data_IF_560844257432
#
_entry.id   IF_560844257432
#
_cell.length_a   1.000
_cell.length_b   1.000
_cell.length_c   1.000
_cell.angle_alpha   90.00
_cell.angle_beta   90.00
_cell.angle_gamma   90.00
#
_symmetry.space_group_name_H-M   'P 1'
#
loop_
_entity.id
_entity.type
_entity.pdbx_description
1 polymer ?
#
# COMPACT_ATOMS: atom_id res chain seq x y z
N UNK A 1 2.96 -42.98 15.19
CA UNK A 1 1.76 -42.56 14.39
C UNK A 1 1.22 -41.37 14.36
N UNK A 2 1.16 -40.08 13.61
CA UNK A 2 0.39 -39.19 13.97
C UNK A 2 -0.41 -38.95 12.99
N UNK A 3 -2.20 -38.65 13.45
CA UNK A 3 -3.23 -38.82 12.71
C UNK A 3 -3.16 -37.70 11.35
N UNK A 4 -3.50 -37.98 10.36
CA UNK A 4 -3.26 -37.14 9.48
C UNK A 4 -4.60 -36.37 9.62
N UNK A 5 -4.42 -35.03 10.22
CA UNK A 5 -5.44 -34.10 9.70
C UNK A 5 -6.25 -33.85 8.76
N UNK A 6 -7.66 -34.20 9.03
CA UNK A 6 -8.34 -33.89 7.82
C UNK A 6 -8.72 -32.29 7.29
N UNK A 7 -8.00 -31.42 7.98
CA UNK A 7 -8.30 -30.11 8.04
C UNK A 7 -7.29 -29.79 7.03
N UNK A 8 -6.88 -30.02 5.87
CA UNK A 8 -5.30 -29.55 4.94
C UNK A 8 -4.25 -28.71 6.19
N UNK A 9 -3.67 -28.42 5.56
CA UNK A 9 -2.02 -27.55 5.88
C UNK A 9 -2.70 -26.20 6.80
N UNK A 10 -2.23 -25.56 7.78
CA UNK A 10 -2.24 -24.89 8.59
C UNK A 10 -2.35 -23.63 7.82
N UNK A 11 -1.68 -23.42 7.16
CA UNK A 11 -1.75 -22.59 6.10
C UNK A 11 -2.92 -22.52 4.81
N UNK A 12 -3.64 -23.71 4.19
CA UNK A 12 -4.91 -23.67 4.28
C UNK A 12 -5.53 -23.33 5.15
N UNK A 13 -5.81 -23.59 6.44
CA UNK A 13 -6.78 -23.25 7.56
C UNK A 13 -7.06 -21.93 7.82
N UNK A 14 -6.01 -20.43 8.10
CA UNK A 14 -5.86 -19.64 7.83
C UNK A 14 -6.44 -19.05 6.65
N UNK A 15 -6.11 -19.16 5.67
CA UNK A 15 -6.89 -18.32 4.74
C UNK A 15 -8.01 -18.54 4.43
N UNK A 16 -8.87 -20.21 4.70
CA UNK A 16 -9.67 -20.50 4.72
C UNK A 16 -11.05 -19.60 6.26
N UNK A 17 -9.87 -19.43 6.70
CA UNK A 17 -10.76 -18.84 7.93
C UNK A 17 -11.69 -17.64 7.53
N UNK A 18 -13.78 -18.12 8.13
CA UNK A 18 -14.44 -17.19 7.97
C UNK A 18 -13.79 -15.55 7.96
N UNK A 19 -13.32 -15.05 9.05
CA UNK A 19 -12.93 -13.86 9.78
C UNK A 19 -11.55 -13.11 8.80
N UNK A 20 -11.16 -13.82 8.27
CA UNK A 20 -9.97 -13.25 7.48
C UNK A 20 -10.47 -12.29 6.74
N UNK A 21 -11.61 -12.36 5.59
CA UNK A 21 -11.88 -11.43 4.37
C UNK A 21 -12.88 -11.19 4.88
N UNK A 22 -13.44 -11.01 6.45
CA UNK A 22 -14.65 -10.11 6.74
C UNK A 22 -14.06 -8.67 6.92
N UNK A 23 -14.84 -7.71 6.34
CA UNK A 23 -14.91 -6.29 6.53
C UNK A 23 -16.57 -5.68 7.60
N UNK A 24 -15.74 -4.89 8.78
CA UNK A 24 -17.04 -4.05 9.04
C UNK A 24 -17.59 -3.30 7.88
N UNK A 25 -17.30 -2.69 7.36
CA UNK A 25 -18.06 -2.05 6.23
C UNK A 25 -18.60 -3.26 4.70
N UNK A 26 -19.51 -3.26 4.50
CA UNK A 26 -19.79 -4.73 3.44
C UNK A 26 -19.43 -3.95 1.73
N UNK A 27 -19.68 -2.63 2.07
CA UNK A 27 -19.95 -1.52 0.86
C UNK A 27 -18.67 -2.06 -0.32
N UNK A 28 -17.73 -2.52 -0.12
CA UNK A 28 -16.93 -3.30 -1.23
C UNK A 28 -16.47 -4.28 -1.07
N UNK A 29 -15.68 -5.24 -1.39
CA UNK A 29 -14.83 -6.91 -1.43
C UNK A 29 -13.90 -5.95 -0.90
N UNK A 30 -12.76 -6.81 -0.11
CA UNK A 30 -11.58 -6.34 0.41
C UNK A 30 -10.79 -6.47 -1.37
N UNK A 31 -9.52 -5.60 -1.53
CA UNK A 31 -8.75 -5.00 -2.62
C UNK A 31 -8.04 -6.81 -3.22
N UNK A 32 -7.85 -6.85 -4.08
CA UNK A 32 -6.71 -8.12 -4.54
C UNK A 32 -5.66 -8.26 -3.76
N UNK A 33 -5.10 -6.52 -3.77
CA UNK A 33 -3.72 -6.91 -3.15
C UNK A 33 -3.46 -6.90 -1.85
N UNK A 34 -4.92 -6.35 -1.12
CA UNK A 34 -5.23 -6.96 0.43
C UNK A 34 -5.04 -8.18 0.46
N UNK A 35 -6.11 -9.03 -0.51
CA UNK A 35 -6.20 -10.85 0.18
C UNK A 35 -4.22 -11.28 -0.55
N UNK A 36 -4.13 -10.72 -1.48
CA UNK A 36 -2.45 -11.27 -1.86
C UNK A 36 -1.56 -11.03 -0.40
N UNK A 37 -1.27 -9.58 -0.09
CA UNK A 37 -0.74 -9.61 1.29
C UNK A 37 -1.08 -10.35 2.20
N UNK A 38 -2.66 -10.78 2.61
CA UNK A 38 -3.08 -11.36 3.79
C UNK A 38 -2.56 -12.91 3.62
N UNK A 39 -2.61 -13.40 2.45
CA UNK A 39 -2.15 -14.62 1.96
C UNK A 39 -0.70 -14.91 2.28
N UNK A 40 0.26 -13.87 1.94
CA UNK A 40 1.62 -14.02 1.74
C UNK A 40 1.82 -13.73 3.67
N UNK A 41 1.33 -13.33 4.27
CA UNK A 41 1.12 -13.32 5.99
C UNK A 41 1.30 -14.52 6.51
N UNK A 42 0.16 -14.76 6.13
CA UNK A 42 -0.55 -16.34 6.59
C UNK A 42 0.37 -17.76 6.27
N UNK A 43 1.12 -17.03 5.34
CA UNK A 43 2.06 -18.49 4.61
C UNK A 43 3.34 -18.02 5.81
N UNK A 44 3.46 -17.19 5.74
CA UNK A 44 4.95 -17.07 6.63
C UNK A 44 4.64 -17.09 8.19
N UNK A 45 3.58 -17.27 8.30
CA UNK A 45 3.32 -16.97 10.39
C UNK A 45 2.55 -18.98 10.38
N UNK A 46 2.40 -19.44 9.26
CA UNK A 46 1.79 -20.91 9.36
C UNK A 46 3.45 -21.45 9.21
N UNK A 47 4.42 -21.19 8.51
CA UNK A 47 5.55 -21.57 8.90
C UNK A 47 6.47 -21.64 10.32
N UNK A 48 6.07 -20.75 10.99
CA UNK A 48 6.44 -20.67 12.17
C UNK A 48 5.63 -21.01 13.28
N UNK A 49 4.66 -20.85 12.54
CA UNK A 49 3.14 -21.80 14.10
C UNK A 49 3.87 -23.59 13.97
N UNK A 50 4.40 -24.04 12.56
CA UNK A 50 4.74 -25.10 12.69
C UNK A 50 5.97 -25.59 13.70
N UNK A 51 6.71 -24.31 13.37
CA UNK A 51 8.36 -24.54 14.25
C UNK A 51 8.15 -24.85 16.10
N UNK A 52 6.60 -24.10 16.08
CA UNK A 52 6.18 -24.37 17.57
C UNK A 52 5.85 -25.13 18.03
N UNK A 53 5.07 -26.70 16.39
CA UNK A 53 4.73 -27.71 16.55
C UNK A 53 2.70 -27.52 16.45
N UNK A 54 2.93 -26.36 16.28
CA UNK A 54 1.07 -25.79 16.30
C UNK A 54 0.88 -26.50 14.45
N UNK A 55 -0.08 -27.47 14.48
CA UNK A 55 -0.84 -27.49 12.86
C UNK A 55 -2.11 -27.38 12.84
N UNK A 56 -2.96 -27.03 13.97
CA UNK A 56 -4.38 -26.71 13.38
C UNK A 56 -4.36 -25.22 13.87
N UNK A 57 -5.25 -24.55 13.66
CA UNK A 57 -5.96 -23.52 13.49
C UNK A 57 -6.52 -22.80 14.70
N UNK A 58 -7.32 -24.10 15.48
CA UNK A 58 -7.61 -23.91 16.59
C UNK A 58 -6.74 -24.23 17.77
N UNK A 59 -5.16 -24.14 17.25
CA UNK A 59 -4.34 -24.39 18.76
C UNK A 59 -3.81 -22.87 18.23
N UNK A 60 -4.10 -22.41 17.72
CA UNK A 60 -3.56 -20.51 17.94
C UNK A 60 -4.26 -19.86 18.59
N UNK A 61 -4.03 -19.82 19.97
CA UNK A 61 -4.65 -18.78 21.15
C UNK A 61 -3.76 -17.16 20.78
N UNK A 62 -4.14 -16.73 22.37
CA UNK A 62 -4.01 -15.44 22.51
C UNK A 62 -2.23 -15.57 22.63
N UNK A 63 -1.93 -16.63 23.94
CA UNK A 63 -0.39 -16.73 23.68
C UNK A 63 0.62 -17.13 22.62
N UNK A 64 0.04 -18.02 22.01
CA UNK A 64 0.85 -18.53 20.69
C UNK A 64 0.95 -16.96 19.18
N UNK A 65 -0.14 -16.38 19.26
CA UNK A 65 -0.22 -14.81 18.58
C UNK A 65 1.04 -14.20 19.47
N UNK A 66 1.44 -14.09 20.94
CA UNK A 66 1.80 -13.27 21.23
C UNK A 66 3.67 -13.41 21.37
N UNK A 67 3.48 -14.95 21.36
CA UNK A 67 4.89 -15.60 20.99
C UNK A 67 5.32 -15.59 19.62
N UNK A 68 4.06 -15.35 18.86
CA UNK A 68 4.75 -14.91 17.30
C UNK A 68 5.17 -13.67 17.60
N UNK A 69 4.38 -12.99 17.65
CA UNK A 69 4.87 -11.26 18.41
C UNK A 69 6.06 -10.95 18.71
N UNK A 70 6.57 -11.68 19.55
CA UNK A 70 7.78 -11.60 20.56
C UNK A 70 9.12 -11.86 19.67
N UNK A 71 8.81 -12.80 18.48
CA UNK A 71 9.67 -13.28 17.12
C UNK A 71 9.68 -11.97 16.24
N UNK A 72 8.62 -11.61 15.55
CA UNK A 72 8.83 -11.04 15.20
C UNK A 72 9.85 -9.64 15.72
N UNK A 73 9.64 -9.31 16.70
CA UNK A 73 10.28 -7.99 17.46
C UNK A 73 11.49 -8.26 17.36
N UNK A 74 12.16 -9.05 17.70
CA UNK A 74 13.44 -10.06 18.02
C UNK A 74 14.27 -10.82 16.90
N UNK A 75 13.42 -10.87 15.67
CA UNK A 75 14.22 -10.47 14.50
C UNK A 75 13.69 -9.36 13.90
N UNK A 76 14.08 -8.30 14.47
CA UNK A 76 13.99 -6.57 14.15
C UNK A 76 12.91 -6.22 13.48
N UNK A 77 12.15 -6.67 13.28
CA UNK A 77 10.93 -6.12 12.32
C UNK A 77 10.35 -4.39 12.61
N UNK A 78 10.25 -3.79 11.78
CA UNK A 78 9.28 -2.29 12.05
C UNK A 78 8.12 -2.90 12.67
N UNK A 79 7.50 -1.70 13.27
CA UNK A 79 6.14 -1.78 14.02
C UNK A 79 5.32 -1.83 12.89
N UNK A 80 4.93 -1.37 12.04
CA UNK A 80 4.32 -1.56 11.02
C UNK A 80 4.36 -2.80 10.58
N UNK A 81 5.46 -3.36 9.92
CA UNK A 81 5.15 -5.09 9.58
C UNK A 81 5.23 -5.64 10.40
N UNK A 82 5.85 -5.59 11.79
CA UNK A 82 4.88 -6.67 12.92
C UNK A 82 3.01 -6.78 12.69
N UNK A 83 2.65 -5.37 12.86
CA UNK A 83 0.77 -4.75 12.69
C UNK A 83 0.54 -5.81 11.47
N UNK A 84 1.11 -5.75 10.44
CA UNK A 84 0.71 -6.40 8.77
C UNK A 84 1.23 -7.75 9.34
N UNK A 85 1.54 -8.67 9.58
CA UNK A 85 1.82 -9.97 10.14
C UNK A 85 0.67 -10.07 10.57
N UNK A 86 0.49 -9.68 11.86
CA UNK A 86 -0.65 -10.18 13.07
C UNK A 86 -1.90 -9.85 12.99
N UNK A 87 -2.12 -8.69 12.14
CA UNK A 87 -3.57 -8.46 11.45
C UNK A 87 -4.44 -9.94 10.81
N UNK A 88 -4.08 -10.63 9.99
CA UNK A 88 -4.54 -11.75 9.08
C UNK A 88 -4.41 -12.52 10.20
N UNK A 89 -3.62 -13.13 11.22
CA UNK A 89 -3.75 -14.19 12.02
C UNK A 89 -4.67 -13.51 13.35
N UNK A 90 -4.94 -12.86 13.56
CA UNK A 90 -6.13 -12.14 14.38
C UNK A 90 -7.13 -12.34 14.22
N UNK A 91 -7.58 -12.15 12.58
CA UNK A 91 -8.56 -12.03 11.73
C UNK A 91 -9.33 -13.63 11.76
N UNK A 92 -8.31 -14.48 11.36
CA UNK A 92 -8.28 -15.76 11.49
C UNK A 92 -8.65 -16.43 12.65
N UNK A 93 -8.02 -16.24 13.50
CA UNK A 93 -8.53 -16.73 14.89
C UNK A 93 -9.56 -15.98 15.85
N UNK A 94 -10.39 -14.95 15.35
CA UNK A 94 -11.15 -13.88 15.55
C UNK A 94 -10.45 -13.90 17.14
N UNK A 95 -9.34 -13.73 17.51
CA UNK A 95 -8.63 -12.66 18.53
C UNK A 95 -8.41 -11.35 18.64
N UNK A 96 -8.91 -10.30 19.29
CA UNK A 96 -8.72 -9.02 18.61
C UNK A 96 -7.50 -8.41 19.07
N UNK A 97 -6.81 -7.89 17.76
CA UNK A 97 -5.35 -7.03 17.42
C UNK A 97 -5.08 -6.26 18.67
N UNK A 98 -5.91 -5.84 19.47
CA UNK A 98 -5.84 -4.90 20.57
C UNK A 98 -5.28 -5.93 22.09
N UNK A 99 -5.68 -7.23 21.98
CA UNK A 99 -5.25 -7.39 23.19
C UNK A 99 -3.71 -8.35 22.79
N UNK A 100 -3.53 -8.37 21.51
CA UNK A 100 -1.85 -8.42 21.77
C UNK A 100 -1.04 -6.79 21.97
N UNK A 101 -0.13 -7.40 22.48
CA UNK A 101 1.34 -6.57 22.85
C UNK A 101 1.97 -6.78 21.66
N UNK A 102 2.32 -5.25 21.25
CA UNK A 102 2.98 -5.28 20.13
C UNK A 102 3.78 -3.35 19.77
N UNK A 103 4.94 -3.43 19.40
CA UNK A 103 5.36 -1.96 19.60
C UNK A 103 4.09 -1.02 18.60
N UNK A 104 4.81 0.36 19.05
CA UNK A 104 3.63 1.45 18.77
C UNK A 104 4.59 1.81 17.34
N UNK A 105 3.06 2.26 16.26
CA UNK A 105 3.45 2.76 14.98
C UNK A 105 3.95 4.15 14.97
N UNK A 106 4.84 5.22 15.70
CA UNK A 106 5.20 6.01 15.47
C UNK A 106 5.73 6.62 14.05
N UNK A 107 5.12 7.59 13.90
CA UNK A 107 5.54 8.13 12.16
C UNK A 107 6.79 8.38 11.53
N UNK A 108 8.04 8.66 13.14
CA UNK A 108 8.70 8.98 13.13
C UNK A 108 9.48 7.49 13.14
N UNK A 109 9.72 6.51 12.87
CA UNK A 109 9.88 5.24 13.27
C UNK A 109 9.56 4.47 11.59
N UNK A 110 8.81 5.48 10.74
CA UNK A 110 9.33 4.91 9.32
C UNK A 110 10.43 4.95 8.86
N UNK A 111 10.94 4.15 8.63
CA UNK A 111 12.11 3.95 7.55
C UNK A 111 11.47 4.43 6.26
N UNK A 112 12.49 5.98 6.17
CA UNK A 112 11.66 6.44 5.04
C UNK A 112 12.52 5.98 3.90
N UNK A 113 12.54 6.08 3.06
CA UNK A 113 13.12 5.75 1.25
C UNK A 113 14.90 5.68 1.98
N UNK A 114 14.98 4.46 2.48
CA UNK A 114 16.54 4.94 2.80
C UNK A 114 17.21 5.12 1.04
N UNK A 115 18.05 6.84 1.15
CA UNK A 115 18.22 7.23 -0.24
C UNK A 115 18.80 5.99 -0.92
N UNK A 116 18.36 5.89 -2.32
CA UNK A 116 18.96 5.61 -3.55
C UNK A 116 18.18 5.30 -4.55
N UNK A 117 16.62 5.94 -4.82
CA UNK A 117 15.75 6.52 -6.37
C UNK A 117 17.18 6.98 -6.97
N UNK A 118 17.70 5.91 -7.49
CA UNK A 118 19.07 6.14 -8.45
C UNK A 118 18.90 6.01 -9.50
N UNK A 119 17.42 5.25 -10.16
CA UNK A 119 17.44 6.04 -11.76
C UNK A 119 16.74 7.49 -12.21
N UNK A 120 16.99 7.63 -13.47
CA UNK A 120 16.35 8.76 -14.37
C UNK A 120 14.54 8.09 -13.82
N UNK A 121 13.40 8.71 -13.55
CA UNK A 121 12.18 8.49 -13.72
C UNK A 121 11.36 8.84 -14.95
N UNK A 122 12.49 8.67 -15.78
CA UNK A 122 12.03 9.02 -16.94
C UNK A 122 10.62 10.10 -17.42
N UNK A 123 9.48 10.30 -18.48
CA UNK A 123 8.72 11.27 -18.75
C UNK A 123 7.63 11.32 -17.55
N UNK A 124 7.22 10.02 -17.34
CA UNK A 124 6.50 10.46 -16.13
C UNK A 124 6.59 11.04 -14.92
N UNK A 125 7.71 11.08 -14.08
CA UNK A 125 8.66 11.70 -13.76
C UNK A 125 8.88 13.03 -13.60
N UNK A 126 9.49 13.67 -14.54
CA UNK A 126 9.17 15.19 -15.33
C UNK A 126 8.21 15.68 -15.09
N UNK A 127 6.63 15.00 -15.59
CA UNK A 127 5.89 15.66 -15.59
C UNK A 127 4.76 15.69 -13.87
N UNK A 128 5.99 14.60 -13.35
CA UNK A 128 5.41 14.48 -11.72
C UNK A 128 5.72 15.63 -10.83
N UNK A 129 6.87 16.10 -11.31
CA UNK A 129 7.95 17.37 -10.46
C UNK A 129 6.45 18.77 -10.29
N UNK A 130 5.50 18.73 -11.24
CA UNK A 130 4.52 19.80 -11.24
C UNK A 130 3.51 19.38 -10.68
N UNK A 131 2.68 17.91 -10.03
CA UNK A 131 1.86 17.83 -9.73
C UNK A 131 1.65 16.87 -8.76
N UNK A 132 2.62 16.22 -8.42
CA UNK A 132 2.81 15.18 -7.19
C UNK A 132 1.65 13.81 -6.83
N UNK A 133 1.33 13.47 -7.80
CA UNK A 133 0.59 12.36 -7.98
C UNK A 133 1.66 10.95 -7.79
N UNK A 134 0.57 10.10 -7.03
CA UNK A 134 1.14 8.49 -6.68
C UNK A 134 1.34 8.17 -8.28
N UNK A 135 2.52 6.95 -8.29
CA UNK A 135 2.14 6.30 -9.23
C UNK A 135 1.74 5.51 -9.93
N UNK A 136 0.86 5.08 -9.55
CA UNK A 136 -0.49 4.38 -10.01
C UNK A 136 -1.78 5.56 -10.65
N UNK A 137 -1.65 6.82 -9.98
CA UNK A 137 -2.81 7.46 -10.71
C UNK A 137 -1.87 7.94 -12.06
N UNK A 138 -0.68 8.62 -12.32
CA UNK A 138 -0.01 8.75 -13.31
C UNK A 138 0.22 7.50 -14.59
N UNK A 139 0.45 5.87 -14.15
CA UNK A 139 -0.23 5.02 -14.92
C UNK A 139 -1.53 5.00 -15.72
N UNK A 140 -2.35 5.82 -15.30
CA UNK A 140 -4.08 5.71 -15.89
C UNK A 140 -4.17 7.59 -16.54
N UNK A 141 -3.37 8.40 -16.14
CA UNK A 141 -3.56 9.72 -16.60
C UNK A 141 -3.56 9.54 -18.52
N UNK A 142 -4.66 10.73 -19.37
CA UNK A 142 -4.80 10.29 -21.05
C UNK A 142 -4.38 11.46 -21.17
N UNK A 143 -3.99 11.12 -22.41
CA UNK A 143 -3.89 12.86 -23.09
C UNK A 143 -4.88 13.98 -22.62
N UNK A 144 -6.21 13.28 -22.75
CA UNK A 144 -7.23 14.35 -22.52
C UNK A 144 -7.39 14.51 -21.21
N UNK A 145 -6.69 13.74 -20.10
CA UNK A 145 -6.81 14.48 -18.50
C UNK A 145 -6.77 15.60 -17.94
N UNK A 146 -6.44 16.57 -18.57
CA UNK A 146 -6.24 17.94 -18.46
C UNK A 146 -7.60 18.79 -18.46
N UNK A 147 -7.87 19.77 -17.90
CA UNK A 147 -9.34 20.26 -17.70
C UNK A 147 -8.81 22.06 -17.59
N UNK A 148 -9.60 22.73 -17.72
CA UNK A 148 -10.10 24.04 -16.82
C UNK A 148 -11.05 24.39 -16.67
N UNK A 149 -11.10 24.89 -15.92
CA UNK A 149 -12.66 25.22 -14.56
C UNK A 149 -12.00 26.02 -13.58
N UNK A 150 -12.71 27.40 -14.05
CA UNK A 150 -13.23 28.35 -13.10
C UNK A 150 -11.44 29.40 -13.31
N UNK A 151 -11.43 29.11 -14.19
CA UNK A 151 -9.78 29.63 -14.95
C UNK A 151 -8.27 29.34 -14.28
N UNK A 152 -8.87 28.15 -13.49
CA UNK A 152 -7.86 27.00 -13.34
C UNK A 152 -7.16 25.85 -14.14
N UNK A 153 -6.32 25.48 -13.85
CA UNK A 153 -5.76 24.49 -15.36
C UNK A 153 -5.96 23.15 -13.80
N UNK A 154 -6.03 22.17 -14.21
CA UNK A 154 -6.48 20.88 -13.27
C UNK A 154 -5.83 19.52 -14.20
N UNK A 155 -4.68 18.47 -13.35
CA UNK A 155 -5.31 17.25 -14.23
C UNK A 155 -6.28 16.62 -13.11
N UNK A 156 -7.01 15.54 -13.84
CA UNK A 156 -8.18 14.69 -13.76
C UNK A 156 -7.44 13.07 -13.48
N UNK A 157 -7.81 12.95 -12.19
CA UNK A 157 -7.20 11.20 -11.55
C UNK A 157 -8.78 10.57 -11.67
N UNK A 158 -9.05 10.08 -12.60
CA UNK A 158 -10.98 9.61 -12.39
C UNK A 158 -10.76 8.32 -11.41
N UNK A 159 -9.57 7.53 -10.79
CA UNK A 159 -9.59 6.44 -9.97
C UNK A 159 -8.55 6.53 -9.41
N UNK A 160 -8.75 7.21 -8.47
CA UNK A 160 -7.77 7.45 -7.37
C UNK A 160 -7.73 6.57 -6.48
N UNK A 161 -6.73 6.28 -5.32
CA UNK A 161 -6.68 5.53 -4.08
C UNK A 161 -7.96 5.17 -3.48
N UNK A 162 -8.29 4.06 -3.56
CA UNK A 162 -9.78 3.88 -3.13
C UNK A 162 -10.59 3.95 -3.93
N UNK A 163 -10.81 4.35 -5.45
CA UNK A 163 -11.43 4.37 -6.76
C UNK A 163 -12.08 5.84 -6.51
N UNK A 164 -11.28 6.67 -5.71
CA UNK A 164 -11.96 8.19 -5.37
C UNK A 164 -11.38 9.40 -6.68
N UNK A 165 -12.16 10.17 -7.00
CA UNK A 165 -12.32 10.90 -8.17
C UNK A 165 -11.24 11.80 -7.42
N UNK A 166 -10.65 12.68 -8.08
CA UNK A 166 -9.57 14.21 -8.02
C UNK A 166 -9.75 14.88 -8.93
N UNK A 167 -9.43 16.06 -8.77
CA UNK A 167 -9.08 17.22 -9.79
C UNK A 167 -7.80 17.87 -9.08
N UNK A 168 -6.87 16.92 -9.62
CA UNK A 168 -5.27 18.00 -9.26
C UNK A 168 -5.17 18.97 -9.66
N UNK A 169 -5.30 20.19 -9.19
CA UNK A 169 -4.55 21.85 -9.64
C UNK A 169 -3.49 21.99 -9.87
N UNK A 170 -3.00 22.11 -10.59
CA UNK A 170 -1.71 22.87 -11.73
C UNK A 170 -1.16 23.81 -10.87
N UNK A 171 -0.32 24.35 -9.88
CA UNK A 171 0.32 25.66 -9.98
C UNK A 171 0.62 26.71 -10.83
N UNK A 172 -0.34 27.35 -10.73
CA UNK A 172 -0.11 28.61 -11.54
C UNK A 172 0.71 28.86 -12.91
N UNK A 173 1.97 28.85 -12.07
CA UNK A 173 3.65 29.23 -12.64
C UNK A 173 4.03 28.00 -13.57
N UNK A 174 3.31 26.70 -12.91
CA UNK A 174 3.91 25.22 -14.09
C UNK A 174 2.83 24.82 -14.92
N UNK A 175 1.54 25.65 -15.42
CA UNK A 175 0.75 25.49 -16.50
C UNK A 175 1.19 25.23 -17.55
N UNK A 176 1.93 26.33 -18.16
CA UNK A 176 2.23 25.72 -19.61
C UNK A 176 3.82 24.74 -19.61
N UNK A 177 4.07 24.26 -18.42
CA UNK A 177 5.36 23.10 -18.44
C UNK A 177 4.00 21.90 -18.47
N UNK A 178 2.93 22.00 -17.61
CA UNK A 178 2.49 20.80 -17.65
C UNK A 178 1.31 20.54 -19.20
N UNK A 179 0.78 21.39 -19.66
CA UNK A 179 0.60 21.61 -20.96
C UNK A 179 0.98 20.97 -21.86
N UNK A 180 2.67 20.87 -22.13
CA UNK A 180 3.42 19.97 -23.02
C UNK A 180 2.66 18.77 -22.66
N UNK A 181 2.81 17.80 -21.84
CA UNK A 181 2.30 16.49 -21.91
C UNK A 181 1.19 16.13 -22.55
N UNK A 182 0.04 16.91 -22.42
CA UNK A 182 -1.38 16.40 -23.23
C UNK A 182 -1.72 16.75 -24.45
N UNK A 183 -2.11 15.57 -25.20
CA UNK A 183 -2.17 15.99 -26.38
C UNK A 183 -3.75 16.10 -26.87
N UNK A 184 -4.58 16.20 -25.81
CA UNK A 184 -5.99 15.51 -25.73
C UNK A 184 -6.58 14.50 -26.38
N UNK A 185 -5.37 13.81 -26.60
CA UNK A 185 -6.40 12.52 -27.16
C UNK A 185 -6.62 11.17 -25.72
N UNK A 186 -7.87 10.83 -25.85
CA UNK A 186 -8.59 9.36 -24.72
C UNK A 186 -7.35 8.37 -24.76
N UNK A 187 -6.11 8.37 -25.66
CA UNK A 187 -4.92 6.94 -24.71
C UNK A 187 -4.17 7.57 -24.02
N UNK A 188 -3.89 6.73 -23.01
CA UNK A 188 -2.80 6.73 -21.94
C UNK A 188 -1.51 7.40 -22.17
N UNK A 189 -1.23 8.16 -21.06
CA UNK A 189 -0.28 9.60 -21.51
C UNK A 189 1.30 8.99 -21.20
N UNK A 190 1.00 7.73 -20.32
CA UNK A 190 2.59 6.41 -20.51
C UNK A 190 1.88 5.07 -20.32
N UNK A 191 3.08 4.83 -21.07
CA UNK A 191 2.99 3.05 -21.07
C UNK A 191 3.72 2.59 -20.02
N UNK A 192 4.05 1.48 -19.61
CA UNK A 192 4.98 0.33 -18.78
C UNK A 192 6.38 0.88 -18.87
N UNK A 193 6.85 1.40 -19.69
CA UNK A 193 8.11 1.55 -20.21
C UNK A 193 8.55 3.13 -19.90
N UNK A 194 7.60 3.89 -19.54
CA UNK A 194 8.17 5.11 -19.90
C UNK A 194 8.64 5.56 -18.37
N UNK A 195 8.06 4.67 -17.23
CA UNK A 195 8.18 4.49 -15.80
C UNK A 195 10.04 4.49 -15.28
N UNK A 196 10.59 4.94 -14.86
CA UNK A 196 12.22 5.00 -14.33
C UNK A 196 12.09 3.79 -13.14
N UNK A 197 12.86 2.64 -13.39
CA UNK A 197 13.00 1.68 -12.61
C UNK A 197 13.49 1.76 -11.37
N UNK A 198 13.00 1.61 -10.20
CA UNK A 198 13.34 1.72 -9.08
C UNK A 198 13.40 3.19 -8.51
N UNK A 199 12.52 4.15 -9.42
CA UNK A 199 12.39 5.76 -9.11
C UNK A 199 11.48 5.65 -7.88
N UNK A 200 11.41 6.65 -7.23
CA UNK A 200 10.80 7.16 -5.78
C UNK A 200 10.23 8.25 -6.30
N UNK A 201 8.69 7.68 -7.10
CA UNK A 201 7.44 8.28 -7.23
C UNK A 201 6.84 9.14 -5.84
N UNK A 202 6.83 8.29 -4.40
CA UNK A 202 6.33 8.71 -3.39
C UNK A 202 7.00 10.18 -3.03
N UNK A 203 8.62 9.56 -2.89
CA UNK A 203 9.61 10.33 -2.16
C UNK A 203 9.07 12.12 -3.25
N UNK A 204 9.49 12.10 -4.20
CA UNK A 204 9.00 13.43 -5.34
C UNK A 204 7.43 14.16 -5.18
N UNK A 205 6.65 12.80 -5.00
CA UNK A 205 5.36 13.69 -4.67
C UNK A 205 5.06 13.96 -3.33
N UNK A 206 6.59 14.17 -1.96
CA UNK A 206 5.83 14.70 -1.15
C UNK A 206 7.26 15.72 -0.75
N UNK A 207 8.34 15.58 -1.81
CA UNK A 207 8.91 17.11 -2.40
C UNK A 207 8.44 18.37 -3.02
N UNK A 208 6.86 18.14 -3.89
CA UNK A 208 6.31 19.08 -4.42
C UNK A 208 5.21 19.28 -3.55
N UNK A 209 4.66 18.21 -2.41
CA UNK A 209 3.75 18.89 -1.31
C UNK A 209 4.59 19.83 -0.87
N UNK A 210 5.82 20.14 -0.23
CA UNK A 210 6.45 20.70 0.43
C UNK A 210 6.76 21.89 -0.36
N UNK A 211 7.09 21.48 -1.96
CA UNK A 211 7.29 23.05 -1.84
C UNK A 211 6.15 23.86 -2.68
N UNK A 212 5.37 23.28 -2.61
CA UNK A 212 3.73 23.97 -2.89
C UNK A 212 3.30 24.46 -1.52
N UNK A 213 3.17 23.60 -0.54
CA UNK A 213 2.72 24.51 0.70
C UNK A 213 3.77 25.81 0.78
N UNK A 214 4.68 25.64 0.75
CA UNK A 214 6.17 27.05 1.01
C UNK A 214 5.77 27.96 -0.23
N UNK A 215 5.20 27.72 -1.51
CA UNK A 215 4.80 28.75 -2.19
C UNK A 215 3.52 29.41 -2.28
N UNK A 216 2.75 28.98 -1.84
CA UNK A 216 1.41 29.63 -1.41
C UNK A 216 1.23 30.16 0.34
N UNK A 217 2.14 29.98 1.08
CA UNK A 217 2.55 30.67 2.40
C UNK A 217 3.12 31.77 2.42
N UNK A 218 4.39 31.81 1.55
CA UNK A 218 5.26 32.79 0.65
C UNK A 218 4.11 34.10 0.37
#
# INVERSE_FOLDING_TARGET
MGRRNNNGSLFHQLINAPGLMERQDLSQPVSFQTKENYFNWCHKAAAVFKSYGIRNLSEIGKDEIQRYENRLESEGKSASTIHNYLVPICKATGIAIKDIHKPIRASSEFKRSAGKGRGDGGKPAELNKYLGLREGDLKRLRGDSLIYKNGHCYVIVDKGKGGKYQEQRVCDKDVAEVEKFFDGSHRKLFIAGDFGRNFDYHAQRREYAMNICAYYTE
#
